data_IF_614353692306
#
_entry.id   IF_614353692306
#
_cell.length_a   1.000
_cell.length_b   1.000
_cell.length_c   1.000
_cell.angle_alpha   90.00
_cell.angle_beta   90.00
_cell.angle_gamma   90.00
#
_symmetry.space_group_name_H-M   'P 1'
#
loop_
_entity.id
_entity.type
_entity.pdbx_description
1 polymer ?
#
# COMPACT_ATOMS: atom_id res chain seq x y z
N UNK A 1 -1.39 12.35 29.93
CA UNK A 1 -1.75 11.48 28.76
C UNK A 1 -1.71 12.53 28.03
N UNK A 2 -0.66 11.79 26.78
CA UNK A 2 -0.02 12.84 25.46
C UNK A 2 -1.23 13.76 24.23
N UNK A 3 -2.67 13.28 24.82
CA UNK A 3 -3.32 14.02 24.43
C UNK A 3 -4.06 13.27 23.25
N UNK A 4 -3.89 12.08 23.25
CA UNK A 4 -3.56 11.04 21.58
C UNK A 4 -4.80 10.75 21.84
N UNK A 5 -6.01 10.47 20.47
CA UNK A 5 -6.95 9.91 20.07
C UNK A 5 -6.81 8.66 19.40
N UNK A 6 -8.18 8.21 19.33
CA UNK A 6 -8.08 7.28 18.21
C UNK A 6 -7.87 7.64 16.89
N UNK A 7 -7.64 7.04 15.93
CA UNK A 7 -6.82 7.13 14.25
C UNK A 7 -5.83 9.09 14.59
N UNK A 8 -4.83 8.83 15.46
CA UNK A 8 -4.22 9.85 15.49
C UNK A 8 -3.13 8.84 14.97
N UNK A 9 -1.92 9.54 14.50
CA UNK A 9 -0.63 9.08 14.07
C UNK A 9 0.43 9.51 14.90
N UNK A 10 1.16 8.49 15.20
CA UNK A 10 2.30 8.64 16.23
C UNK A 10 3.44 7.64 16.03
N UNK A 11 4.65 8.30 16.32
CA UNK A 11 5.68 7.91 15.82
C UNK A 11 6.35 7.18 17.40
N UNK A 12 6.65 5.99 16.65
CA UNK A 12 7.29 5.27 18.35
C UNK A 12 8.53 4.65 17.94
N UNK A 13 9.54 5.02 18.95
CA UNK A 13 10.95 4.81 18.86
C UNK A 13 11.19 4.09 20.11
N UNK A 14 12.61 3.23 19.41
CA UNK A 14 13.47 2.48 20.08
C UNK A 14 14.78 2.65 19.68
N UNK A 15 15.66 3.32 20.55
CA UNK A 15 16.95 3.40 19.79
C UNK A 15 16.42 4.45 18.96
N UNK A 16 17.81 3.99 18.18
CA UNK A 16 18.07 5.16 16.28
C UNK A 16 16.30 3.98 15.26
N UNK A 17 15.75 3.44 15.61
CA UNK A 17 14.36 2.38 15.13
C UNK A 17 13.49 3.49 15.58
N UNK A 18 12.43 3.76 14.24
CA UNK A 18 11.25 4.30 14.13
C UNK A 18 10.48 3.93 12.78
N UNK A 19 9.22 4.12 13.73
CA UNK A 19 7.90 3.42 13.02
C UNK A 19 6.87 4.61 13.36
N UNK A 20 6.11 5.02 12.17
CA UNK A 20 4.91 5.51 12.17
C UNK A 20 3.63 5.11 12.11
N UNK A 21 2.74 4.69 13.06
CA UNK A 21 1.71 3.73 13.72
C UNK A 21 0.74 4.83 13.43
N UNK A 22 -0.83 4.64 13.36
CA UNK A 22 -1.86 4.82 13.63
C UNK A 22 -2.51 4.20 14.33
N UNK A 23 -3.20 5.39 15.50
CA UNK A 23 -3.19 4.32 17.27
C UNK A 23 -4.75 4.10 17.53
N UNK A 24 -4.96 3.09 18.36
CA UNK A 24 -6.24 2.63 18.33
C UNK A 24 -5.92 2.88 20.09
N UNK A 25 -7.38 3.72 20.47
CA UNK A 25 -7.27 3.62 22.22
C UNK A 25 -7.87 2.67 22.71
N UNK A 26 -8.02 1.91 23.69
CA UNK A 26 -8.86 0.84 24.49
C UNK A 26 -9.21 1.45 25.80
N UNK A 27 -10.31 1.70 26.26
CA UNK A 27 -11.00 1.68 27.63
C UNK A 27 -9.68 0.39 28.50
N UNK A 28 -10.28 -1.00 28.28
CA UNK A 28 -9.90 -1.69 29.06
C UNK A 28 -7.85 -2.41 28.58
N UNK A 29 -7.09 -1.65 29.10
CA UNK A 29 -6.21 -2.10 28.46
C UNK A 29 -4.93 -1.18 29.57
N UNK A 30 -3.92 -2.17 29.94
CA UNK A 30 -2.59 -1.52 30.91
C UNK A 30 -2.54 -0.44 30.70
N UNK A 31 -2.43 0.85 31.88
CA UNK A 31 -2.18 2.22 30.95
C UNK A 31 -0.42 1.85 31.50
N UNK A 32 -0.21 2.75 30.37
CA UNK A 32 1.63 3.12 29.75
C UNK A 32 2.09 1.92 29.64
N UNK A 33 1.66 0.79 28.74
CA UNK A 33 1.62 0.41 27.80
C UNK A 33 1.00 0.31 26.29
N UNK A 34 1.70 -0.02 25.49
CA UNK A 34 1.64 0.07 24.18
C UNK A 34 1.14 -1.34 23.70
N UNK A 35 0.15 -1.83 22.88
CA UNK A 35 -0.21 -3.23 22.16
C UNK A 35 0.11 -2.84 20.97
N UNK A 36 1.32 -3.12 20.16
CA UNK A 36 1.77 -3.46 18.86
C UNK A 36 1.31 -4.47 18.15
N UNK A 37 1.25 -4.79 16.53
CA UNK A 37 1.37 -6.04 16.06
C UNK A 37 2.57 -6.38 15.40
N UNK A 38 2.84 -7.40 15.43
CA UNK A 38 4.31 -7.98 15.40
C UNK A 38 4.74 -7.58 14.20
N UNK A 39 4.37 -7.11 13.28
CA UNK A 39 5.35 -6.50 12.26
C UNK A 39 5.83 -5.38 12.51
N UNK A 40 5.01 -4.13 13.61
CA UNK A 40 5.62 -3.40 14.41
C UNK A 40 6.91 -3.62 15.49
N UNK A 41 6.41 -4.64 16.29
CA UNK A 41 7.75 -4.95 17.07
C UNK A 41 8.74 -5.52 16.47
N UNK A 42 8.93 -6.47 15.14
CA UNK A 42 9.67 -6.79 14.34
C UNK A 42 10.48 -5.54 13.91
N UNK A 43 9.81 -4.53 13.02
CA UNK A 43 10.45 -3.26 12.55
C UNK A 43 11.19 -2.48 13.63
N UNK A 44 10.43 -2.28 14.75
CA UNK A 44 11.25 -1.46 16.14
C UNK A 44 12.49 -2.74 16.81
N UNK A 45 12.26 -3.85 16.60
CA UNK A 45 13.25 -4.86 17.07
C UNK A 45 13.27 -4.49 18.87
N UNK A 46 11.64 -5.11 19.13
CA UNK A 46 11.62 -4.57 20.40
C UNK A 46 10.74 -6.23 21.33
N UNK A 47 10.96 -6.41 22.46
CA UNK A 47 9.97 -7.23 22.84
C UNK A 47 8.95 -6.96 24.12
N UNK A 48 8.35 -7.90 24.70
CA UNK A 48 7.50 -7.65 25.69
C UNK A 48 8.22 -7.03 27.24
N UNK A 49 7.60 -5.33 27.16
CA UNK A 49 8.53 -5.08 28.20
C UNK A 49 9.38 -4.18 28.07
N UNK A 50 9.98 -4.40 26.89
CA UNK A 50 10.92 -2.98 26.41
C UNK A 50 10.43 -1.74 26.38
N UNK A 51 10.65 -0.68 26.76
CA UNK A 51 10.67 0.80 27.12
C UNK A 51 10.67 1.64 25.40
N UNK A 52 9.58 2.05 25.19
CA UNK A 52 9.54 2.71 23.67
C UNK A 52 9.12 4.07 24.00
N UNK A 53 9.60 5.18 23.10
CA UNK A 53 9.52 6.48 23.09
C UNK A 53 8.05 6.78 22.31
N UNK A 54 6.88 7.43 22.47
CA UNK A 54 5.74 7.59 21.74
C UNK A 54 5.61 9.20 21.48
N UNK A 55 5.83 9.51 20.61
CA UNK A 55 5.87 11.25 20.28
C UNK A 55 4.28 11.62 18.85
N UNK A 56 3.71 12.47 18.84
CA UNK A 56 2.61 13.07 17.77
C UNK A 56 3.61 12.91 16.73
N UNK A 57 3.20 12.34 15.19
CA UNK A 57 3.61 11.81 14.07
C UNK A 57 3.41 13.44 13.23
N UNK A 58 4.22 14.03 12.25
CA UNK A 58 3.36 14.96 11.23
C UNK A 58 2.35 13.98 10.16
N UNK A 59 1.42 14.99 9.68
CA UNK A 59 0.96 14.12 8.33
C UNK A 59 2.15 13.74 7.46
N UNK A 60 1.52 12.92 6.58
CA UNK A 60 2.68 12.68 5.64
C UNK A 60 2.22 13.96 4.60
N UNK A 61 2.99 14.07 3.58
CA UNK A 61 3.19 15.33 2.51
C UNK A 61 2.17 14.26 1.41
N UNK A 62 1.76 12.95 0.90
CA UNK A 62 1.28 12.36 0.35
C UNK A 62 -0.33 12.91 0.61
N UNK A 63 -0.71 13.00 1.63
CA UNK A 63 -1.90 13.30 2.00
C UNK A 63 -2.62 14.73 1.68
N UNK A 64 -1.77 15.82 1.08
CA UNK A 64 -2.02 17.26 0.74
C UNK A 64 -2.33 16.46 -0.65
N UNK A 65 -1.64 15.50 -2.02
CA UNK A 65 -1.51 15.54 -3.08
C UNK A 65 -2.58 14.32 -3.23
N UNK A 66 -3.81 13.56 -1.96
CA UNK A 66 -4.69 12.87 -1.95
C UNK A 66 -5.99 13.74 -1.99
N UNK A 67 -5.93 14.74 -0.98
CA UNK A 67 -6.65 16.31 -1.26
C UNK A 67 -6.42 16.52 -2.49
N UNK A 68 -5.77 16.80 -3.01
CA UNK A 68 -5.57 17.53 -4.15
C UNK A 68 -5.91 16.68 -5.39
N UNK A 69 -6.48 15.93 -5.46
CA UNK A 69 -6.58 14.59 -6.10
C UNK A 69 -8.57 14.58 -5.70
N UNK A 70 -8.49 14.77 -4.77
CA UNK A 70 -10.30 14.95 -4.62
C UNK A 70 -10.81 15.88 -4.42
N UNK A 71 -10.23 17.10 -5.04
CA UNK A 71 -10.26 18.27 -5.70
C UNK A 71 -10.30 18.64 -7.27
N UNK A 72 -9.90 16.82 -7.84
CA UNK A 72 -10.03 16.61 -9.38
C UNK A 72 -8.63 18.18 -10.26
N UNK A 73 -7.62 18.11 -8.90
CA UNK A 73 -6.18 18.17 -9.13
C UNK A 73 -5.44 17.56 -10.21
N UNK A 74 -4.79 17.98 -11.48
CA UNK A 74 -3.64 16.84 -11.64
C UNK A 74 -2.54 16.61 -10.54
N UNK A 75 -2.75 15.12 -11.00
CA UNK A 75 -1.14 14.83 -9.93
C UNK A 75 0.38 14.58 -11.08
N UNK A 76 1.11 15.45 -10.32
CA UNK A 76 2.67 15.21 -11.33
C UNK A 76 3.17 13.62 -10.67
N UNK A 77 4.07 13.31 -11.64
CA UNK A 77 5.07 12.03 -11.00
C UNK A 77 5.45 11.93 -10.02
N UNK A 78 6.29 13.11 -9.45
CA UNK A 78 6.51 13.18 -8.49
C UNK A 78 5.85 12.94 -6.87
N UNK A 79 4.45 13.70 -7.12
CA UNK A 79 3.55 13.57 -6.11
C UNK A 79 2.86 12.16 -6.54
N UNK A 80 2.74 11.15 -7.03
CA UNK A 80 2.20 9.85 -7.30
C UNK A 80 2.84 9.13 -6.79
N UNK A 81 4.15 9.17 -7.30
CA UNK A 81 5.50 8.48 -6.01
C UNK A 81 5.94 8.47 -4.86
N UNK A 82 5.52 10.08 -4.35
CA UNK A 82 4.91 9.63 -3.03
C UNK A 82 3.35 8.95 -2.16
N UNK A 83 2.72 9.30 -2.87
CA UNK A 83 1.18 8.35 -2.76
C UNK A 83 2.05 6.84 -2.56
N UNK A 84 2.10 6.49 -3.50
CA UNK A 84 2.26 5.36 -3.78
C UNK A 84 3.82 4.39 -2.46
N UNK A 85 4.22 5.55 -1.94
CA UNK A 85 5.33 5.20 -1.49
C UNK A 85 4.87 4.91 -0.15
N UNK A 86 4.16 6.09 0.51
CA UNK A 86 3.49 6.32 1.63
C UNK A 86 2.20 5.15 1.77
N UNK A 87 1.65 4.69 0.77
CA UNK A 87 0.68 3.30 0.98
C UNK A 87 1.73 2.30 1.25
N UNK A 88 2.85 2.00 0.37
CA UNK A 88 3.42 0.60 0.81
C UNK A 88 4.23 0.53 2.43
N UNK A 89 4.45 1.94 2.75
CA UNK A 89 4.94 2.11 3.96
C UNK A 89 3.74 1.97 5.13
N UNK A 90 2.72 2.05 4.68
CA UNK A 90 1.44 2.20 5.62
C UNK A 90 1.51 3.36 6.33
N UNK A 91 2.18 4.55 5.64
CA UNK A 91 1.84 6.02 6.09
C UNK A 91 0.54 6.73 6.09
N UNK A 92 -0.37 6.28 5.15
CA UNK A 92 -1.62 6.25 5.40
C UNK A 92 -2.60 5.61 5.44
N UNK A 93 -3.39 5.84 6.01
CA UNK A 93 -4.46 5.14 6.99
C UNK A 93 -5.67 4.83 5.71
N UNK A 94 -6.42 3.72 6.24
CA UNK A 94 -7.43 3.21 5.68
C UNK A 94 -8.41 4.74 4.76
N UNK A 95 -8.90 5.04 5.98
CA UNK A 95 -9.40 6.15 5.11
C UNK A 95 -8.63 7.42 4.59
N UNK A 96 -8.13 7.46 4.28
CA UNK A 96 -7.09 8.18 2.90
C UNK A 96 -7.06 7.29 2.12
N UNK A 97 -6.72 6.34 2.15
CA UNK A 97 -6.57 5.67 0.96
C UNK A 97 -7.59 5.13 0.20
N UNK A 98 -8.85 4.74 1.01
CA UNK A 98 -10.31 5.20 0.27
C UNK A 98 -10.32 6.32 -0.64
N UNK A 99 -10.12 7.30 0.66
CA UNK A 99 -10.55 8.89 0.18
C UNK A 99 -9.52 8.63 -1.33
N UNK A 100 -8.53 8.28 -1.77
CA UNK A 100 -7.69 8.23 -2.59
C UNK A 100 -8.66 7.66 -3.77
N UNK A 101 -8.57 6.64 -3.55
CA UNK A 101 -9.77 5.30 -4.23
C UNK A 101 -10.97 6.22 -5.20
N UNK A 102 -11.57 6.49 -4.28
CA UNK A 102 -13.09 6.89 -4.48
C UNK A 102 -12.83 8.37 -5.85
N UNK A 103 -11.64 9.22 -5.05
CA UNK A 103 -11.14 10.04 -6.41
C UNK A 103 -11.18 9.77 -7.58
N UNK A 104 -9.90 8.71 -7.83
CA UNK A 104 -9.80 8.20 -9.02
C UNK A 104 -11.30 7.49 -9.82
N UNK A 105 -12.18 6.96 -8.78
CA UNK A 105 -13.49 6.44 -9.36
C UNK A 105 -14.14 7.46 -10.22
N UNK A 106 -14.06 8.21 -9.18
CA UNK A 106 -15.01 10.03 -9.63
C UNK A 106 -14.37 10.72 -10.81
N UNK A 107 -13.04 11.13 -10.28
CA UNK A 107 -12.30 11.92 -11.49
C UNK A 107 -11.25 11.46 -12.40
N UNK A 108 -11.43 9.89 -12.71
CA UNK A 108 -10.34 8.96 -13.05
C UNK A 108 -8.80 9.71 -13.54
N UNK A 109 -8.22 9.80 -14.14
CA UNK A 109 -6.56 9.43 -14.40
C UNK A 109 -6.44 10.02 -15.51
N UNK A 110 -5.66 11.01 -16.30
CA UNK A 110 -5.21 11.26 -17.46
C UNK A 110 -4.13 10.03 -18.00
N UNK A 111 -3.37 10.43 -18.97
CA UNK A 111 -2.42 9.00 -19.50
C UNK A 111 -1.21 9.38 -18.64
N UNK A 112 -0.79 10.21 -18.34
CA UNK A 112 0.66 10.47 -17.90
C UNK A 112 0.62 10.42 -16.33
N UNK A 113 -0.65 10.74 -15.85
CA UNK A 113 -1.33 9.93 -14.38
C UNK A 113 -1.19 8.35 -14.13
N UNK A 114 -1.83 8.16 -15.19
CA UNK A 114 -2.04 6.44 -15.24
C UNK A 114 -0.36 6.02 -15.66
N UNK A 115 0.53 6.35 -16.39
CA UNK A 115 1.65 5.92 -16.63
C UNK A 115 3.19 6.06 -15.23
N UNK A 116 2.76 7.15 -14.81
CA UNK A 116 3.54 7.95 -13.84
C UNK A 116 3.01 6.42 -12.23
N UNK A 117 1.79 6.38 -12.04
CA UNK A 117 0.89 5.44 -11.22
C UNK A 117 1.43 3.96 -11.44
N UNK A 118 1.43 3.24 -12.45
CA UNK A 118 1.53 2.21 -12.81
C UNK A 118 3.16 1.84 -12.74
N UNK A 119 4.31 2.86 -12.77
CA UNK A 119 5.43 3.23 -12.80
C UNK A 119 5.74 3.07 -11.62
N UNK A 120 5.43 3.59 -10.52
CA UNK A 120 5.60 4.06 -9.21
C UNK A 120 5.31 2.47 -8.44
N UNK A 121 4.06 1.97 -8.86
CA UNK A 121 3.39 0.18 -8.39
C UNK A 121 4.80 -0.37 -8.59
N UNK A 122 5.12 -0.65 -10.07
CA UNK A 122 5.81 -1.58 -10.23
C UNK A 122 7.72 -1.13 -9.45
N UNK A 123 8.34 0.03 -9.34
CA UNK A 123 9.57 0.11 -8.85
C UNK A 123 9.02 0.12 -7.14
N UNK A 124 8.53 0.44 -6.85
CA UNK A 124 8.00 0.60 -5.21
C UNK A 124 8.12 -1.18 -4.90
N UNK A 125 7.79 -1.94 -5.89
CA UNK A 125 7.81 -3.80 -5.58
C UNK A 125 8.78 -4.24 -5.70
N UNK A 126 8.25 -5.30 -5.51
CA UNK A 126 9.85 -7.16 -5.86
C UNK A 126 9.87 -6.80 -7.24
N UNK A 127 11.19 -6.66 -7.64
CA UNK A 127 11.25 -7.56 -9.30
C UNK A 127 11.65 -8.78 -9.48
N UNK A 128 10.36 -9.53 -10.15
CA UNK A 128 10.89 -11.18 -10.43
C UNK A 128 12.12 -11.59 -11.48
N UNK A 129 13.26 -11.55 -11.66
CA UNK A 129 14.07 -11.72 -13.11
C UNK A 129 13.94 -13.62 -13.25
N UNK A 130 13.42 -13.48 -14.29
CA UNK A 130 13.31 -14.65 -14.67
C UNK A 130 14.54 -15.83 -15.95
N UNK A 131 15.29 -14.40 -15.95
CA UNK A 131 16.56 -15.21 -17.10
C UNK A 131 16.07 -15.57 -18.28
N UNK A 132 15.26 -14.67 -19.02
CA UNK A 132 14.54 -14.84 -19.87
C UNK A 132 14.25 -13.89 -21.15
N UNK A 133 14.53 -13.91 -22.10
CA UNK A 133 14.32 -12.62 -23.49
C UNK A 133 13.11 -12.09 -24.00
N UNK A 134 11.92 -13.54 -23.44
CA UNK A 134 10.89 -13.06 -23.57
C UNK A 134 9.70 -13.64 -22.67
N UNK A 135 8.73 -12.82 -21.91
CA UNK A 135 7.78 -13.34 -20.95
C UNK A 135 6.80 -13.16 -21.07
N UNK A 136 5.74 -13.76 -21.96
CA UNK A 136 4.57 -13.73 -21.89
C UNK A 136 3.74 -13.29 -20.59
N UNK A 137 2.60 -12.74 -21.03
CA UNK A 137 1.54 -12.74 -19.69
C UNK A 137 0.08 -12.83 -20.70
N UNK A 138 -1.03 -13.31 -20.09
CA UNK A 138 -2.32 -12.89 -20.60
C UNK A 138 -2.94 -12.12 -19.08
N UNK A 139 -3.80 -11.27 -19.27
CA UNK A 139 -4.52 -10.59 -18.54
C UNK A 139 -6.13 -10.55 -19.23
N UNK A 140 -7.21 -10.83 -17.81
CA UNK A 140 -8.55 -9.99 -18.57
C UNK A 140 -8.57 -9.09 -17.37
N UNK A 141 -9.29 -7.88 -17.55
CA UNK A 141 -9.86 -7.33 -16.61
C UNK A 141 -11.33 -7.78 -15.62
N UNK A 142 -11.88 -8.90 -16.06
CA UNK A 142 -12.58 -9.66 -15.53
C UNK A 142 -14.08 -8.89 -15.77
N UNK A 143 -14.87 -9.35 -14.94
CA UNK A 143 -16.50 -8.84 -14.68
C UNK A 143 -17.51 -10.24 -15.64
N UNK A 144 -16.76 -10.96 -15.98
CA UNK A 144 -17.69 -12.32 -16.29
C UNK A 144 -17.76 -13.55 -15.41
N UNK A 145 -19.08 -13.93 -15.30
CA UNK A 145 -19.04 -14.67 -14.60
C UNK A 145 -18.19 -16.02 -14.89
N UNK A 146 -17.38 -16.92 -13.89
CA UNK A 146 -16.78 -18.22 -14.68
C UNK A 146 -15.98 -17.85 -15.66
N UNK A 147 -15.11 -16.66 -15.86
CA UNK A 147 -14.14 -16.68 -16.83
C UNK A 147 -12.85 -17.43 -16.44
N UNK A 148 -12.82 -18.89 -16.84
CA UNK A 148 -11.66 -19.76 -16.75
C UNK A 148 -11.04 -20.26 -17.55
N UNK A 149 -10.47 -18.84 -19.06
CA UNK A 149 -9.89 -19.00 -20.26
C UNK A 149 -8.66 -18.93 -19.77
N UNK A 150 -8.25 -18.12 -18.90
CA UNK A 150 -6.92 -17.79 -18.49
C UNK A 150 -6.21 -19.22 -18.21
N UNK A 151 -6.71 -20.21 -17.44
CA UNK A 151 -6.67 -21.16 -16.55
C UNK A 151 -6.29 -22.40 -17.89
N UNK A 152 -7.16 -22.23 -19.17
CA UNK A 152 -6.64 -22.74 -20.50
C UNK A 152 -5.45 -22.40 -21.24
N UNK A 153 -5.65 -20.73 -21.04
CA UNK A 153 -4.22 -20.32 -21.55
C UNK A 153 -2.82 -20.54 -21.45
N UNK A 154 -3.03 -20.52 -20.53
CA UNK A 154 -1.65 -20.28 -19.71
C UNK A 154 -0.68 -22.17 -20.06
N UNK A 155 -1.29 -23.23 -20.25
CA UNK A 155 -1.18 -24.15 -20.02
C UNK A 155 -0.78 -24.44 -21.38
N UNK A 156 -1.54 -23.89 -22.31
CA UNK A 156 -1.70 -24.13 -23.69
C UNK A 156 -0.05 -23.44 -24.35
N UNK A 157 -0.02 -22.27 -23.58
CA UNK A 157 1.61 -21.58 -24.20
C UNK A 157 2.49 -22.07 -23.68
N UNK A 158 2.51 -22.77 -22.59
CA UNK A 158 3.48 -22.87 -21.85
C UNK A 158 3.93 -24.43 -22.83
N UNK A 159 2.64 -25.34 -23.43
CA UNK A 159 3.54 -26.69 -23.97
C UNK A 159 3.85 -26.32 -25.32
N UNK A 160 3.61 -25.06 -25.44
CA UNK A 160 4.15 -24.59 -26.90
C UNK A 160 5.32 -24.05 -26.65
N UNK A 161 5.92 -23.89 -25.93
CA UNK A 161 7.34 -23.69 -25.33
C UNK A 161 7.95 -22.04 -24.69
N UNK A 162 6.90 -21.40 -24.34
CA UNK A 162 6.75 -20.20 -23.72
C UNK A 162 7.14 -20.29 -22.59
N UNK A 163 7.11 -19.17 -21.93
CA UNK A 163 7.64 -18.43 -20.17
C UNK A 163 6.39 -17.69 -20.46
N UNK A 164 5.41 -18.08 -19.75
CA UNK A 164 4.24 -17.32 -19.08
C UNK A 164 3.79 -18.05 -17.43
N UNK A 165 4.52 -16.80 -16.75
CA UNK A 165 4.35 -16.63 -15.48
C UNK A 165 2.76 -15.61 -15.20
N UNK A 166 1.68 -16.46 -15.19
CA UNK A 166 0.88 -15.73 -14.70
C UNK A 166 0.17 -15.66 -13.19
N UNK A 167 -0.03 -14.63 -12.65
CA UNK A 167 -0.43 -13.97 -11.12
C UNK A 167 -1.85 -13.37 -11.45
N UNK A 168 -3.11 -13.90 -10.38
CA UNK A 168 -4.10 -13.77 -10.66
C UNK A 168 -4.67 -13.17 -9.01
N UNK A 169 -5.15 -12.17 -9.30
CA UNK A 169 -5.76 -11.65 -7.93
C UNK A 169 -7.05 -12.99 -7.48
N UNK A 170 -7.91 -12.15 -6.43
CA UNK A 170 -8.83 -12.79 -5.73
C UNK A 170 -10.06 -11.72 -6.42
N UNK A 171 -11.22 -12.56 -6.80
CA UNK A 171 -12.51 -11.95 -6.83
C UNK A 171 -12.75 -10.93 -6.06
N UNK A 172 -13.24 -9.42 -6.91
CA UNK A 172 -13.10 -7.88 -6.41
C UNK A 172 -14.54 -7.31 -6.61
N UNK A 173 -15.43 -7.41 -8.00
CA UNK A 173 -16.94 -7.15 -8.14
C UNK A 173 -17.82 -8.37 -7.67
#
# INVERSE_FOLDING_TARGET
MLGIHSSDRVQVSHGDRHVVAIVNVASDFPRDHLGVYDEVSKKLNVQTDDEVEVQLAESPQSLHYVQAKIRNERLRKKEIDSIVRDVVERHLSDIELASFVTALQIHGLSMDEIEALSRAMAETGSSLDLDKKCVLDKHSIGGIPGDKTSILVVPIVAAAGFTIPKTSSRAVT
#
